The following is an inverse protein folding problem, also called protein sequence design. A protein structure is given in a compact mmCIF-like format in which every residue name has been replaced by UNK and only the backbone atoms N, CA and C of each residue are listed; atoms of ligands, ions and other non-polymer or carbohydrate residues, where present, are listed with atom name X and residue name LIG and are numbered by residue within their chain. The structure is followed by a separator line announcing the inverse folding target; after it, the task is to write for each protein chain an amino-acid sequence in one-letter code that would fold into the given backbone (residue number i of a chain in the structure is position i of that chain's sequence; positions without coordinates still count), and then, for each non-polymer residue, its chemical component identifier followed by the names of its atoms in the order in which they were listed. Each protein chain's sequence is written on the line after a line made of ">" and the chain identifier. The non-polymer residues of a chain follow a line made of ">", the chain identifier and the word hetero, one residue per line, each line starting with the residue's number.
data_IF_489371286099
#
_entry.id   IF_489371286099
#
_cell.length_a   1.000
_cell.length_b   1.000
_cell.length_c   1.000
_cell.angle_alpha   90.00
_cell.angle_beta   90.00
_cell.angle_gamma   90.00
#
_symmetry.space_group_name_H-M   'P 1'
#
loop_
_entity.id
_entity.type
_entity.pdbx_description
1 polymer ?
#
# COMPACT_ATOMS: atom_id res chain seq x y z
N UNK A 1 7.37 2.67 12.98
CA UNK A 1 6.71 3.46 11.63
C UNK A 1 7.49 4.70 11.70
N UNK A 2 7.48 5.03 10.22
CA UNK A 2 8.16 6.56 9.88
C UNK A 2 7.47 7.59 9.49
N UNK A 3 7.80 8.54 9.96
CA UNK A 3 6.23 9.73 10.04
C UNK A 3 6.12 10.27 8.71
N UNK A 4 7.66 10.18 8.08
CA UNK A 4 8.04 10.84 6.74
C UNK A 4 7.37 10.22 5.86
N UNK A 5 7.32 8.48 6.02
CA UNK A 5 6.89 8.06 4.79
C UNK A 5 5.37 8.07 4.86
N UNK A 6 4.85 7.88 6.04
CA UNK A 6 3.40 7.89 6.41
C UNK A 6 2.56 9.29 5.31
N UNK A 7 3.87 10.60 5.74
CA UNK A 7 2.92 11.70 4.95
C UNK A 7 3.05 11.79 3.67
N UNK A 8 4.15 10.79 2.96
CA UNK A 8 4.35 10.62 1.65
C UNK A 8 3.18 9.90 1.42
N UNK A 9 2.76 9.27 1.60
CA UNK A 9 1.59 8.33 0.98
C UNK A 9 0.49 9.07 1.60
N UNK A 10 -0.39 10.07 2.52
CA UNK A 10 -1.14 10.69 2.77
C UNK A 10 -0.79 11.73 1.68
N UNK A 11 0.10 12.36 0.95
CA UNK A 11 -0.06 13.45 0.31
C UNK A 11 -0.03 12.95 -1.50
N UNK A 12 -0.04 11.67 -1.69
CA UNK A 12 -0.20 11.13 -2.84
C UNK A 12 -0.93 11.15 -3.53
N UNK A 13 -1.64 10.58 -5.20
CA UNK A 13 -2.14 11.09 -6.01
C UNK A 13 -2.33 10.31 -6.71
N UNK A 14 -3.73 10.17 -7.74
CA UNK A 14 -3.60 8.68 -8.41
C UNK A 14 -3.01 8.23 -9.61
N UNK A 15 -2.41 9.84 -9.82
CA UNK A 15 -1.52 9.64 -10.87
C UNK A 15 -0.59 8.31 -11.13
N UNK A 16 -0.19 8.19 -11.86
CA UNK A 16 0.58 6.85 -12.68
C UNK A 16 2.20 7.18 -12.13
N UNK A 17 2.73 8.45 -12.22
CA UNK A 17 3.82 8.86 -11.97
C UNK A 17 3.99 8.49 -10.65
N UNK A 18 2.81 9.29 -9.59
CA UNK A 18 3.13 9.02 -8.61
C UNK A 18 2.95 8.24 -7.39
N UNK A 19 2.32 7.18 -8.09
CA UNK A 19 2.01 5.75 -7.67
C UNK A 19 3.38 5.00 -7.97
N UNK A 20 3.59 5.20 -9.07
CA UNK A 20 5.08 4.79 -9.97
C UNK A 20 5.87 4.53 -9.12
N UNK A 21 6.33 6.26 -8.47
CA UNK A 21 7.58 6.75 -7.36
C UNK A 21 7.68 6.66 -6.32
N UNK A 22 7.04 5.51 -5.71
CA UNK A 22 6.30 5.33 -4.25
C UNK A 22 6.56 4.03 -4.38
N UNK A 23 6.11 3.14 -5.02
CA UNK A 23 6.74 1.93 -5.99
C UNK A 23 8.14 1.36 -5.77
N UNK A 24 8.40 2.51 -6.58
CA UNK A 24 9.77 2.09 -6.69
C UNK A 24 10.95 2.39 -5.92
N UNK A 25 10.11 3.51 -4.74
CA UNK A 25 11.10 3.66 -3.49
C UNK A 25 11.13 2.30 -2.78
N UNK A 26 9.47 1.75 -2.36
CA UNK A 26 9.40 0.98 -1.24
C UNK A 26 10.19 -0.42 -2.43
N UNK A 27 10.58 -1.00 -3.41
CA UNK A 27 11.32 -1.47 -4.06
C UNK A 27 12.63 -1.09 -3.64
N UNK A 28 13.37 0.17 -3.50
CA UNK A 28 14.31 0.08 -3.05
C UNK A 28 14.87 -0.02 -1.55
N UNK A 29 14.12 0.54 -0.88
CA UNK A 29 13.73 0.45 0.53
C UNK A 29 12.66 -0.51 0.99
N UNK A 30 13.13 -1.88 0.94
CA UNK A 30 11.84 -2.94 1.52
C UNK A 30 11.76 -2.83 3.15
N UNK A 31 12.46 -2.14 3.82
CA UNK A 31 12.15 -1.80 5.49
C UNK A 31 11.25 -0.74 5.54
N UNK A 32 10.52 -0.09 4.44
CA UNK A 32 8.99 0.35 4.29
C UNK A 32 8.32 -0.61 4.36
N UNK A 33 8.38 -1.64 3.46
CA UNK A 33 6.97 -2.86 3.48
C UNK A 33 6.13 -2.67 5.07
N UNK A 34 6.94 -2.66 6.24
CA UNK A 34 5.58 -3.30 6.88
C UNK A 34 5.19 -2.02 7.26
N UNK A 35 5.23 -0.50 7.33
CA UNK A 35 4.82 0.16 7.13
C UNK A 35 3.12 0.55 6.27
N UNK A 36 4.10 0.50 4.95
CA UNK A 36 3.25 0.35 4.09
C UNK A 36 1.79 -0.89 4.70
N UNK A 37 1.79 -1.71 4.75
CA UNK A 37 1.36 -2.97 4.63
C UNK A 37 0.30 -2.14 6.17
N UNK A 38 0.99 -1.64 6.96
CA UNK A 38 -0.03 -1.12 8.33
C UNK A 38 -1.10 -0.03 7.96
N UNK A 39 -0.22 0.77 7.42
CA UNK A 39 -1.29 2.31 6.48
C UNK A 39 -2.24 1.34 5.41
N UNK A 40 -2.15 0.06 4.85
CA UNK A 40 -2.94 -0.22 3.85
C UNK A 40 -3.93 -1.05 4.53
N UNK A 41 -3.72 -1.65 5.51
CA UNK A 41 -4.59 -2.82 6.79
C UNK A 41 -5.48 -1.77 7.46
N UNK A 42 -4.98 -0.37 8.03
CA UNK A 42 -5.76 0.58 8.82
C UNK A 42 -6.90 0.65 7.97
N UNK A 43 -7.78 0.09 8.66
CA UNK A 43 -9.44 0.99 7.51
C UNK A 43 -9.23 2.02 8.25
N UNK A 44 -9.21 2.27 9.62
CA UNK A 44 -9.72 3.69 10.25
C UNK A 44 -8.81 4.62 9.71
N UNK A 45 -7.89 4.63 8.47
CA UNK A 45 -7.05 5.33 7.92
C UNK A 45 -7.92 6.00 7.05
N UNK A 46 -8.13 7.55 6.83
CA UNK A 46 -8.51 7.89 5.72
C UNK A 46 -7.76 7.84 4.67
N UNK A 47 -6.66 7.39 4.64
CA UNK A 47 -5.22 7.69 3.34
C UNK A 47 -5.13 6.25 3.28
N UNK A 48 -5.75 4.70 3.84
CA UNK A 48 -5.60 3.59 3.83
C UNK A 48 -5.39 2.90 2.28
N UNK A 49 -6.34 3.40 1.60
CA UNK A 49 -6.74 3.01 -0.15
C UNK A 49 -5.40 3.80 -0.97
N UNK A 50 -4.72 5.02 -0.27
CA UNK A 50 -3.19 5.36 -0.90
C UNK A 50 -1.81 4.20 -0.88
N UNK A 51 -1.97 3.47 0.15
CA UNK A 51 -1.19 2.67 0.49
C UNK A 51 -1.83 1.17 -0.49
N UNK A 52 -2.90 0.46 -0.58
CA UNK A 52 -3.62 -0.03 -0.98
C UNK A 52 -3.16 -0.15 -3.00
N UNK A 53 -3.21 1.33 -3.05
CA UNK A 53 -2.79 1.76 -4.30
C UNK A 53 -1.17 1.30 -4.79
N UNK A 54 -0.11 1.12 -3.94
CA UNK A 54 1.25 1.23 -3.73
C UNK A 54 1.68 -0.87 -3.58
N UNK A 55 0.33 -1.16 -3.16
CA UNK A 55 -0.07 -2.45 -2.58
C UNK A 55 -0.06 -3.48 -4.23
N UNK A 56 -1.32 -2.65 -4.80
CA UNK A 56 -1.67 -3.76 -6.13
C UNK A 56 -0.63 -3.29 -6.67
N UNK A 57 0.62 -2.49 -7.23
CA UNK A 57 1.64 -2.03 -8.40
C UNK A 57 2.82 -3.41 -7.59
N UNK A 58 2.86 -3.36 -6.31
CA UNK A 58 4.04 -4.29 -6.12
C UNK A 58 3.59 -5.65 -5.92
N UNK A 59 2.22 -5.94 -5.77
CA UNK A 59 1.78 -7.72 -6.02
C UNK A 59 1.91 -7.82 -7.88
N UNK A 60 2.17 -6.86 -8.81
CA UNK A 60 2.05 -6.92 -10.18
C UNK A 60 3.17 -7.53 -10.45
N UNK A 61 4.21 -6.53 -10.08
CA UNK A 61 5.98 -6.51 -10.35
C UNK A 61 6.70 -7.47 -9.11
N UNK A 62 6.44 -7.43 -7.66
CA UNK A 62 7.40 -7.37 -6.86
C UNK A 62 6.23 -8.77 -5.59
N UNK A 63 5.50 -9.19 -6.16
CA UNK A 63 4.97 -10.48 -5.01
C UNK A 63 5.89 -11.18 -4.14
N UNK A 64 6.96 -11.57 -4.25
CA UNK A 64 7.75 -11.81 -3.26
C UNK A 64 7.69 -10.70 -1.91
N UNK A 65 7.67 -9.50 -1.84
CA UNK A 65 7.83 -8.21 -1.04
C UNK A 65 7.10 -8.53 -0.03
N UNK A 66 5.46 -9.38 -0.81
CA UNK A 66 4.27 -9.21 -0.41
C UNK A 66 3.90 -10.71 0.22
N UNK A 67 4.77 -11.39 0.55
CA UNK A 67 4.91 -13.11 0.72
C UNK A 67 4.78 -12.88 2.53
N UNK A 68 5.48 -12.31 2.88
CA UNK A 68 5.32 -12.06 4.60
C UNK A 68 4.31 -11.41 5.55
N UNK A 69 3.19 -10.70 4.38
CA UNK A 69 2.10 -9.75 4.57
C UNK A 69 0.74 -10.38 3.83
N UNK A 70 0.93 -11.54 3.63
CA UNK A 70 -0.63 -11.92 2.63
C UNK A 70 -1.18 -12.18 3.50
N UNK A 71 -1.50 -13.09 4.35
CA UNK A 71 -2.54 -13.54 5.44
C UNK A 71 -3.33 -11.71 5.92
N UNK A 72 -2.41 -10.98 6.44
CA UNK A 72 -3.08 -9.17 7.01
C UNK A 72 -3.52 -9.05 6.09
N UNK A 73 -3.12 -8.87 4.48
CA UNK A 73 -3.68 -7.99 3.66
C UNK A 73 -4.93 -8.83 3.23
N UNK A 74 -4.82 -10.29 2.83
CA UNK A 74 -6.04 -10.99 2.06
C UNK A 74 -7.57 -10.49 2.98
N UNK A 75 -6.85 -10.59 4.90
CA UNK A 75 -7.80 -10.78 5.93
C UNK A 75 -8.50 -9.33 5.61
N UNK A 76 -7.16 -8.32 6.21
CA UNK A 76 -7.99 -6.85 5.65
C UNK A 76 -9.01 -5.87 4.41
N UNK A 77 -8.47 -6.82 3.41
CA UNK A 77 -9.15 -6.74 1.78
C UNK A 77 -10.31 -7.04 1.94
N UNK A 78 -11.21 -7.63 2.53
CA UNK A 78 -12.41 -8.25 2.64
C UNK A 78 -13.08 -7.32 3.47
N UNK A 79 -13.02 -6.29 4.21
CA UNK A 79 -12.96 -5.47 5.25
C UNK A 79 -13.09 -4.07 4.41
N UNK A 80 -12.74 -3.67 3.37
CA UNK A 80 -12.55 -2.35 2.43
C UNK A 80 -13.70 -2.00 1.92
N UNK A 81 -14.12 -1.08 2.61
CA UNK A 81 -15.05 -0.22 2.34
C UNK A 81 -15.07 1.17 1.31
N UNK A 82 -13.74 1.68 1.03
CA UNK A 82 -13.09 2.76 -0.19
C UNK A 82 -13.71 2.26 -0.97
N UNK A 83 -13.95 2.59 -2.01
CA UNK A 83 -14.16 2.24 -3.37
C UNK A 83 -12.35 2.29 -3.96
N UNK A 84 -11.94 3.15 -4.13
CA UNK A 84 -10.54 3.21 -3.88
C UNK A 84 -9.31 1.89 -3.81
N UNK A 85 -10.10 1.46 -2.22
CA UNK A 85 -9.11 0.17 -2.32
C UNK A 85 -10.33 -0.98 -2.45
N UNK A 86 -11.22 -1.01 -2.86
CA UNK A 86 -11.48 -2.41 -3.46
C UNK A 86 -11.39 -2.39 -4.69
N UNK A 87 -10.09 -3.18 -4.91
CA UNK A 87 -8.91 -3.72 -5.63
C UNK A 87 -10.34 -5.49 -6.52
N UNK A 88 -10.92 -4.98 -7.84
CA UNK A 88 -11.68 -6.35 -8.53
C UNK A 88 -10.01 -7.03 -9.13
N UNK A 89 -9.81 -8.29 -8.59
CA UNK A 89 -9.28 -8.89 -9.48
C UNK A 89 -9.89 -9.07 -11.06
#
# INVERSE_FOLDING_TARGET
>A
MDVFFKDRIAQSNAGTNCRKGIHDFVVQNPEHMADLVELATDISNKNHYKAVWIIELLAESHPELLSPFTELICHSAAKYKHESAIRGI
#
